data_IF_446904051718
#
_entry.id   IF_446904051718
#
_cell.length_a   1.000
_cell.length_b   1.000
_cell.length_c   1.000
_cell.angle_alpha   90.00
_cell.angle_beta   90.00
_cell.angle_gamma   90.00
#
_symmetry.space_group_name_H-M   'P 1'
#
loop_
_entity.id
_entity.type
_entity.pdbx_description
1 polymer ?
#
# COMPACT_ATOMS: atom_id res chain seq x y z
N UNK A 1 34.11 51.68 -7.93
CA UNK A 1 33.83 52.31 -9.22
C UNK A 1 34.29 50.81 -10.14
N UNK A 2 32.97 50.33 -10.45
CA UNK A 2 32.80 49.61 -11.73
C UNK A 2 31.50 48.83 -11.84
N UNK A 3 30.46 49.31 -12.46
CA UNK A 3 28.64 48.95 -12.41
C UNK A 3 29.41 47.43 -13.45
N UNK A 4 28.03 47.07 -13.43
CA UNK A 4 27.69 45.76 -14.37
C UNK A 4 26.37 46.44 -14.53
N UNK A 5 26.02 45.83 -15.99
CA UNK A 5 24.92 46.60 -16.73
C UNK A 5 23.95 45.30 -16.63
N UNK A 6 22.87 45.80 -16.28
CA UNK A 6 21.35 44.57 -16.23
C UNK A 6 20.69 44.54 -17.98
N UNK A 7 21.16 43.44 -18.67
CA UNK A 7 20.06 43.30 -20.08
C UNK A 7 18.83 43.00 -20.09
N UNK A 8 17.96 43.58 -19.85
CA UNK A 8 16.90 43.35 -20.08
C UNK A 8 16.49 42.56 -21.91
N UNK A 9 16.17 41.26 -21.81
CA UNK A 9 15.57 40.36 -22.67
C UNK A 9 14.23 40.95 -23.33
N UNK A 10 14.01 41.55 -24.28
CA UNK A 10 12.12 41.47 -24.44
C UNK A 10 11.96 40.64 -25.83
N UNK A 11 10.80 40.01 -25.08
CA UNK A 11 10.12 39.02 -25.98
C UNK A 11 8.84 40.30 -26.95
N UNK A 12 9.25 39.52 -27.88
CA UNK A 12 8.23 40.37 -29.02
C UNK A 12 6.90 38.81 -29.08
N UNK A 13 5.53 39.61 -29.27
CA UNK A 13 4.25 38.68 -29.11
C UNK A 13 4.06 38.80 -30.73
N UNK A 14 4.13 37.79 -31.17
CA UNK A 14 3.44 37.28 -32.80
C UNK A 14 2.10 37.30 -32.57
N UNK A 15 1.24 37.74 -33.15
CA UNK A 15 -0.52 37.89 -33.52
C UNK A 15 -0.73 36.78 -34.34
N UNK A 16 -2.09 35.83 -33.14
CA UNK A 16 -2.72 35.01 -33.81
C UNK A 16 -3.49 35.25 -34.95
N UNK A 17 -3.17 34.78 -36.29
CA UNK A 17 -4.78 34.76 -37.19
C UNK A 17 -5.15 33.43 -37.00
N UNK A 18 -6.79 33.79 -36.84
CA UNK A 18 -8.22 33.10 -37.16
C UNK A 18 -7.92 32.50 -38.70
N UNK A 19 -8.05 31.19 -38.95
CA UNK A 19 -8.99 30.65 -39.58
C UNK A 19 -9.65 29.84 -39.26
N UNK A 20 -11.06 30.15 -39.63
CA UNK A 20 -12.37 29.79 -39.69
C UNK A 20 -12.61 28.31 -41.03
N UNK A 21 -12.73 27.58 -40.90
CA UNK A 21 -13.31 26.33 -42.14
C UNK A 21 -14.08 25.60 -41.53
N UNK A 22 -15.33 26.18 -41.67
CA UNK A 22 -17.26 25.37 -41.16
C UNK A 22 -17.09 24.45 -42.86
N UNK A 23 -16.91 23.15 -42.08
CA UNK A 23 -18.03 22.21 -43.04
C UNK A 23 -18.72 20.94 -42.35
N UNK A 24 -19.80 21.76 -42.30
CA UNK A 24 -21.01 20.54 -42.13
C UNK A 24 -21.21 19.47 -43.05
N UNK A 25 -20.96 18.32 -42.25
CA UNK A 25 -21.28 16.94 -42.99
C UNK A 25 -22.38 16.21 -41.68
N UNK A 26 -23.32 16.10 -42.38
CA UNK A 26 -24.11 15.65 -41.76
C UNK A 26 -24.25 13.86 -42.05
N UNK A 27 -23.69 13.03 -41.38
CA UNK A 27 -23.53 11.77 -41.22
C UNK A 27 -24.83 10.63 -39.86
N UNK A 28 -25.86 10.52 -41.14
CA UNK A 28 -26.86 10.07 -40.19
C UNK A 28 -26.29 8.58 -39.71
N UNK A 29 -25.80 8.29 -38.54
CA UNK A 29 -25.85 7.08 -37.64
C UNK A 29 -26.85 6.42 -37.16
N UNK A 30 -27.70 5.31 -38.03
CA UNK A 30 -28.37 4.61 -37.36
C UNK A 30 -27.65 3.51 -36.45
N UNK A 31 -28.59 3.78 -35.00
CA UNK A 31 -28.06 2.84 -34.04
C UNK A 31 -28.04 1.60 -34.14
N UNK A 32 -27.10 0.65 -34.23
CA UNK A 32 -26.80 -0.31 -33.62
C UNK A 32 -26.43 -0.29 -32.09
N UNK A 33 -27.59 -0.84 -31.52
CA UNK A 33 -27.73 -0.89 -30.01
C UNK A 33 -26.93 -2.87 -29.99
N UNK A 34 -25.82 -2.70 -30.21
CA UNK A 34 -24.77 -3.46 -29.62
C UNK A 34 -24.75 -3.76 -28.45
N UNK A 35 -25.55 -4.63 -27.40
CA UNK A 35 -25.21 -4.97 -26.06
C UNK A 35 -23.54 -5.22 -26.13
N UNK A 36 -22.63 -4.50 -25.30
CA UNK A 36 -21.49 -4.56 -24.83
C UNK A 36 -21.49 -5.58 -23.87
N UNK A 37 -21.42 -6.65 -23.94
CA UNK A 37 -20.30 -7.90 -22.88
C UNK A 37 -19.20 -6.79 -22.46
N UNK A 38 -18.91 -6.18 -21.39
CA UNK A 38 -18.07 -5.40 -20.99
C UNK A 38 -17.00 -6.47 -20.35
N UNK A 39 -15.98 -6.58 -21.82
CA UNK A 39 -14.47 -7.07 -20.96
C UNK A 39 -13.79 -6.61 -19.79
N UNK A 40 -13.64 -7.23 -18.84
CA UNK A 40 -12.88 -6.56 -17.60
C UNK A 40 -11.85 -6.50 -18.28
N UNK A 41 -10.84 -5.44 -18.07
CA UNK A 41 -9.34 -5.15 -18.48
C UNK A 41 -8.49 -6.35 -17.47
N UNK A 42 -7.65 -6.51 -18.10
CA UNK A 42 -6.53 -7.29 -17.54
C UNK A 42 -6.40 -6.82 -16.44
N UNK A 43 -6.77 -5.41 -15.87
CA UNK A 43 -6.14 -5.11 -14.91
C UNK A 43 -7.13 -5.42 -13.56
N UNK A 44 -7.98 -5.42 -14.01
CA UNK A 44 -9.52 -5.37 -13.46
C UNK A 44 -9.22 -6.93 -12.89
N UNK A 45 -8.98 -8.06 -14.01
CA UNK A 45 -9.15 -9.28 -13.35
C UNK A 45 -7.89 -9.69 -12.29
N UNK A 46 -6.28 -9.12 -12.37
CA UNK A 46 -5.47 -8.77 -11.61
C UNK A 46 -5.99 -8.54 -10.25
N UNK A 47 -6.65 -7.12 -9.71
CA UNK A 47 -7.15 -6.84 -9.49
C UNK A 47 -8.10 -7.64 -8.48
N UNK A 48 -8.81 -8.22 -8.69
CA UNK A 48 -9.95 -9.59 -8.03
C UNK A 48 -8.60 -10.59 -7.51
N UNK A 49 -8.19 -11.15 -8.78
CA UNK A 49 -7.11 -12.31 -7.61
C UNK A 49 -6.39 -11.64 -6.73
N UNK A 50 -5.58 -10.49 -6.27
CA UNK A 50 -5.12 -9.77 -5.23
C UNK A 50 -6.19 -10.12 -3.72
N UNK A 51 -7.18 -9.87 -4.14
CA UNK A 51 -8.50 -9.76 -2.85
C UNK A 51 -8.77 -11.10 -2.63
N UNK A 52 -8.47 -11.81 -3.48
CA UNK A 52 -8.61 -13.48 -2.30
C UNK A 52 -7.98 -13.97 -2.04
N UNK A 53 -6.85 -13.40 -1.36
CA UNK A 53 -5.61 -13.29 -0.70
C UNK A 53 -6.11 -12.80 0.70
N UNK A 54 -5.91 -13.79 1.52
CA UNK A 54 -6.88 -13.85 3.16
C UNK A 54 -6.05 -12.59 3.54
N UNK A 55 -7.26 -11.68 3.70
CA UNK A 55 -7.59 -10.69 4.58
C UNK A 55 -6.69 -9.42 3.96
N UNK A 56 -6.49 -9.53 2.42
CA UNK A 56 -5.86 -8.28 1.60
C UNK A 56 -6.22 -7.18 2.30
N UNK A 57 -5.12 -6.06 2.06
CA UNK A 57 -5.86 -4.36 2.09
C UNK A 57 -4.86 -3.78 1.37
N UNK A 58 -5.48 -3.49 0.34
CA UNK A 58 -4.73 -1.82 -0.45
C UNK A 58 -5.01 -0.92 0.60
N UNK A 59 -3.53 -0.12 0.63
CA UNK A 59 -3.38 0.89 1.29
C UNK A 59 -3.34 2.47 -0.03
N UNK A 60 -2.25 1.70 -0.71
CA UNK A 60 -2.01 3.11 -2.20
C UNK A 60 -1.65 1.94 -2.94
N UNK A 61 -1.70 2.79 -4.24
CA UNK A 61 -0.96 1.80 -5.26
C UNK A 61 0.53 1.15 -5.43
N UNK A 62 1.74 1.47 -4.54
CA UNK A 62 2.88 1.13 -3.72
C UNK A 62 2.81 -0.13 -2.79
N UNK A 63 1.51 0.48 -2.13
CA UNK A 63 1.48 -0.08 -0.83
C UNK A 63 0.12 -1.30 -0.26
N UNK A 64 0.24 -2.39 0.29
CA UNK A 64 -1.01 -3.62 0.36
C UNK A 64 -0.38 -4.37 1.79
N UNK A 65 -0.99 -5.12 2.61
CA UNK A 65 -1.08 -6.10 3.42
C UNK A 65 -1.86 -7.25 3.48
N UNK A 66 -1.60 -8.38 3.70
CA UNK A 66 -2.47 -9.00 3.64
C UNK A 66 -1.93 -10.40 4.31
N UNK A 67 -2.76 -11.85 5.16
CA UNK A 67 -2.55 -12.82 5.60
C UNK A 67 -1.46 -13.74 4.78
N UNK A 68 -1.09 -14.77 5.16
CA UNK A 68 0.06 -15.52 4.38
C UNK A 68 -0.76 -16.29 2.94
N UNK A 69 0.03 -15.68 1.86
CA UNK A 69 -0.79 -16.18 0.19
C UNK A 69 -0.47 -17.22 -0.19
N UNK A 70 -1.17 -18.47 -1.10
CA UNK A 70 -0.83 -19.74 -1.12
C UNK A 70 0.79 -19.48 -2.16
N UNK A 71 1.30 -20.99 -2.74
CA UNK A 71 2.16 -20.54 -3.33
C UNK A 71 1.97 -19.78 -5.05
N UNK A 72 0.93 -20.35 -5.29
CA UNK A 72 -0.10 -20.04 -6.52
C UNK A 72 -0.32 -18.96 -6.37
N UNK A 73 -0.47 -18.32 -5.53
CA UNK A 73 -0.65 -16.43 -5.37
C UNK A 73 0.35 -15.83 -5.33
N UNK A 74 1.53 -16.02 -5.01
CA UNK A 74 2.93 -15.39 -5.40
C UNK A 74 2.98 -15.29 -6.98
N UNK A 75 2.47 -15.49 -7.63
CA UNK A 75 3.01 -15.55 -9.23
C UNK A 75 1.57 -14.18 -9.35
N UNK A 76 0.61 -14.22 -8.59
CA UNK A 76 -0.61 -13.44 -8.67
C UNK A 76 -0.74 -12.25 -8.33
N UNK A 77 0.89 -11.88 -7.22
CA UNK A 77 1.15 -10.92 -6.79
C UNK A 77 2.19 -10.28 -7.44
N UNK A 78 3.02 -10.97 -8.24
CA UNK A 78 4.13 -10.63 -9.49
C UNK A 78 3.63 -10.17 -10.33
N UNK A 79 2.62 -11.15 -11.14
CA UNK A 79 1.62 -10.23 -11.92
C UNK A 79 0.86 -9.25 -11.68
N UNK A 80 0.76 -8.54 -10.79
CA UNK A 80 0.14 -6.98 -10.32
C UNK A 80 1.02 -6.20 -9.80
N UNK A 81 2.05 -6.45 -10.49
CA UNK A 81 3.40 -5.87 -10.67
C UNK A 81 4.18 -5.34 -8.68
N UNK A 82 3.81 -6.32 -8.32
CA UNK A 82 4.87 -6.55 -6.96
C UNK A 82 6.39 -6.50 -7.13
N UNK A 83 6.74 -5.62 -6.24
CA UNK A 83 8.50 -5.66 -6.52
C UNK A 83 9.11 -6.27 -5.04
N UNK A 84 8.31 -5.77 -3.85
CA UNK A 84 9.19 -6.50 -2.70
C UNK A 84 7.77 -7.36 -2.11
N UNK A 85 8.34 -8.72 -1.25
CA UNK A 85 7.25 -9.12 -0.58
C UNK A 85 8.18 -8.85 0.68
N UNK A 86 7.89 -8.52 2.12
CA UNK A 86 7.79 -8.37 3.35
C UNK A 86 7.05 -9.54 3.92
N UNK A 87 8.00 -10.30 4.91
CA UNK A 87 7.00 -11.26 6.03
C UNK A 87 7.31 -11.15 7.08
N UNK A 88 6.42 -10.61 7.61
CA UNK A 88 6.60 -10.32 9.47
C UNK A 88 6.58 -11.69 10.71
N UNK A 89 6.28 -12.56 10.15
CA UNK A 89 5.57 -13.94 11.13
C UNK A 89 6.90 -14.71 11.36
N UNK A 90 6.82 -15.87 12.39
CA UNK A 90 7.74 -16.74 11.85
C UNK A 90 7.35 -17.61 11.35
N UNK A 91 8.53 -18.11 10.23
CA UNK A 91 8.61 -19.40 9.31
C UNK A 91 8.41 -20.53 9.39
N UNK A 92 8.02 -20.88 11.01
CA UNK A 92 8.53 -22.59 11.63
C UNK A 92 6.83 -22.59 12.28
N UNK A 93 6.10 -21.51 11.85
CA UNK A 93 4.47 -22.05 12.47
C UNK A 93 3.51 -21.93 11.95
N UNK A 94 2.62 -22.44 11.92
CA UNK A 94 0.89 -22.10 10.94
C UNK A 94 1.31 -22.40 9.37
N UNK A 95 0.47 -21.27 8.58
CA UNK A 95 0.85 -21.79 6.97
C UNK A 95 1.41 -20.82 6.67
N UNK A 96 2.93 -21.30 7.51
CA UNK A 96 4.28 -20.43 6.94
C UNK A 96 4.57 -21.37 5.45
N UNK A 97 4.93 -21.10 4.40
CA UNK A 97 6.03 -21.40 3.22
C UNK A 97 7.16 -21.75 3.73
N UNK A 98 7.74 -22.77 4.10
CA UNK A 98 8.79 -23.14 4.20
C UNK A 98 10.59 -22.39 3.63
N UNK A 99 9.91 -22.19 2.21
CA UNK A 99 11.21 -21.87 1.06
C UNK A 99 10.47 -20.68 0.50
N UNK A 100 9.88 -19.45 1.17
CA UNK A 100 9.27 -18.67 0.83
C UNK A 100 10.07 -17.48 0.02
N UNK A 101 10.83 -17.35 0.66
CA UNK A 101 12.34 -16.43 0.31
C UNK A 101 12.71 -16.81 -0.97
N UNK A 102 12.94 -18.29 -1.33
CA UNK A 102 13.45 -18.82 -2.92
C UNK A 102 12.60 -18.80 -3.67
N UNK A 103 11.10 -18.92 -3.87
CA UNK A 103 10.42 -18.37 -4.41
C UNK A 103 9.87 -16.82 -4.87
N UNK A 104 9.49 -16.30 -3.81
CA UNK A 104 9.58 -15.00 -4.16
C UNK A 104 10.98 -14.21 -4.83
N UNK A 105 12.23 -15.12 -4.72
CA UNK A 105 13.38 -14.26 -5.35
C UNK A 105 13.49 -14.79 -6.73
N UNK A 106 13.12 -16.21 -6.97
CA UNK A 106 12.78 -16.76 -8.72
C UNK A 106 11.70 -16.10 -9.34
N UNK A 107 10.86 -15.31 -8.67
CA UNK A 107 9.59 -14.37 -9.02
C UNK A 107 10.51 -13.18 -9.73
N UNK A 108 11.67 -12.96 -9.17
CA UNK A 108 12.43 -11.56 -9.93
C UNK A 108 11.99 -10.37 -8.80
N UNK A 109 11.05 -10.82 -7.32
CA UNK A 109 10.75 -9.98 -6.69
C UNK A 109 11.77 -9.85 -5.06
N UNK A 110 12.02 -8.95 -4.43
CA UNK A 110 12.78 -9.06 -3.26
C UNK A 110 12.52 -9.63 -2.17
N UNK A 111 12.72 -10.22 -1.35
CA UNK A 111 12.08 -10.58 0.05
C UNK A 111 13.01 -10.19 1.25
N UNK A 112 12.00 -9.74 2.27
CA UNK A 112 12.82 -9.04 3.48
C UNK A 112 11.89 -10.04 4.75
N UNK A 113 12.53 -10.67 5.45
CA UNK A 113 12.01 -11.56 6.76
C UNK A 113 12.42 -11.02 7.90
N UNK A 114 11.34 -10.67 8.72
CA UNK A 114 11.42 -10.01 10.39
C UNK A 114 10.40 -10.48 11.15
N UNK A 115 10.65 -11.56 11.61
CA UNK A 115 9.92 -12.60 12.47
C UNK A 115 9.68 -11.85 13.87
N UNK A 116 8.65 -11.49 13.67
CA UNK A 116 7.77 -10.87 15.00
C UNK A 116 7.18 -11.48 15.77
N UNK A 117 7.80 -11.68 17.07
CA UNK A 117 6.81 -12.54 18.09
C UNK A 117 5.62 -11.98 18.45
N UNK A 118 4.09 -12.55 17.86
CA UNK A 118 3.12 -12.16 18.46
C UNK A 118 2.76 -11.94 19.94
N UNK A 119 3.43 -12.30 20.42
CA UNK A 119 3.04 -12.06 21.84
C UNK A 119 4.23 -11.32 22.54
N UNK A 120 4.86 -10.67 21.99
CA UNK A 120 6.51 -9.66 22.70
C UNK A 120 6.61 -8.83 21.22
N UNK A 121 6.06 -7.96 20.05
CA UNK A 121 6.45 -7.21 19.21
C UNK A 121 7.26 -6.07 20.10
N UNK A 122 8.31 -5.59 19.23
CA UNK A 122 9.21 -5.23 19.63
C UNK A 122 9.39 -3.19 19.26
N UNK A 123 9.64 -2.46 19.20
CA UNK A 123 10.12 -1.04 18.86
C UNK A 123 10.64 -1.50 17.89
N UNK A 124 12.13 -2.44 17.40
CA UNK A 124 12.99 -2.36 16.86
C UNK A 124 12.31 -3.56 15.41
N UNK A 125 11.66 -4.21 15.52
CA UNK A 125 10.81 -4.88 14.33
C UNK A 125 10.26 -3.82 13.58
N UNK A 126 9.49 -3.10 14.41
CA UNK A 126 8.40 -2.09 13.78
C UNK A 126 10.24 -1.00 13.41
N UNK A 127 10.74 -0.03 13.86
CA UNK A 127 11.65 -0.13 12.91
C UNK A 127 12.47 -0.13 11.66
N UNK A 128 12.71 -1.41 12.36
CA UNK A 128 13.47 -2.66 11.04
C UNK A 128 12.30 -2.79 9.61
N UNK A 129 11.27 -2.61 9.68
CA UNK A 129 10.37 -2.71 8.52
C UNK A 129 10.60 -1.04 7.97
N UNK A 130 10.53 -0.63 9.02
CA UNK A 130 10.18 1.18 8.33
C UNK A 130 11.16 1.53 7.67
N UNK A 131 12.32 1.41 8.11
CA UNK A 131 13.84 1.45 7.34
C UNK A 131 13.40 1.15 6.48
N UNK A 132 13.18 -0.54 5.53
CA UNK A 132 13.18 -1.03 4.35
C UNK A 132 12.43 -0.13 3.58
N UNK A 133 11.05 0.36 4.18
CA UNK A 133 9.61 0.61 3.28
C UNK A 133 10.41 1.98 2.94
N UNK A 134 11.16 2.96 3.73
CA UNK A 134 11.40 4.89 3.48
C UNK A 134 12.58 4.53 2.66
N UNK A 135 13.54 3.41 2.72
CA UNK A 135 14.77 3.67 1.78
C UNK A 135 14.54 3.62 0.31
N UNK A 136 13.86 2.69 0.17
CA UNK A 136 12.81 2.23 -1.54
C UNK A 136 11.25 2.34 -1.35
N UNK A 137 10.63 4.04 -0.91
CA UNK A 137 9.37 4.19 -1.17
C UNK A 137 8.80 4.06 -2.19
N UNK A 138 9.03 3.86 -3.66
CA UNK A 138 8.73 3.61 -4.69
C UNK A 138 8.22 2.73 -5.11
N UNK A 139 8.67 1.89 -4.42
CA UNK A 139 8.67 0.09 -4.66
C UNK A 139 7.30 -0.39 -3.74
N UNK A 140 7.09 -1.23 -5.00
CA UNK A 140 5.77 -1.60 -4.75
C UNK A 140 5.69 -3.15 -3.61
N UNK A 141 5.69 -2.95 -2.44
CA UNK A 141 5.16 -3.86 -1.73
C UNK A 141 4.22 -4.24 -0.75
N UNK A 142 4.39 -5.89 -1.13
CA UNK A 142 3.71 -6.81 -0.18
C UNK A 142 3.90 -7.01 1.16
N UNK A 143 3.14 -6.56 2.10
CA UNK A 143 3.48 -6.96 3.77
C UNK A 143 2.77 -7.64 4.26
N UNK A 144 2.99 -9.27 4.69
CA UNK A 144 2.38 -9.85 5.11
C UNK A 144 2.45 -10.46 6.37
N UNK A 145 1.75 -11.46 6.85
CA UNK A 145 1.88 -12.17 8.26
C UNK A 145 0.95 -13.71 8.00
N UNK A 146 0.61 -14.07 9.19
CA UNK A 146 -0.49 -15.18 8.58
C UNK A 146 -1.59 -14.93 8.09
N UNK A 147 -2.13 -14.08 9.32
CA UNK A 147 -3.97 -13.46 9.23
C UNK A 147 -3.68 -12.10 8.85
N UNK A 148 -3.09 -11.32 8.68
CA UNK A 148 -2.68 -9.85 8.38
C UNK A 148 -2.76 -9.32 9.88
N UNK A 149 -2.89 -9.93 10.90
CA UNK A 149 -3.07 -8.95 12.22
C UNK A 149 -1.69 -7.97 12.69
N UNK A 150 -0.83 -8.78 12.41
CA UNK A 150 0.64 -7.84 12.92
C UNK A 150 0.51 -7.17 11.73
N UNK A 151 0.91 -7.41 10.18
CA UNK A 151 1.04 -6.58 9.14
C UNK A 151 0.04 -5.63 8.94
N UNK A 152 -1.53 -5.82 9.30
CA UNK A 152 -1.92 -3.84 9.66
C UNK A 152 -1.93 -3.55 10.71
N UNK A 153 -1.30 -3.99 11.57
CA UNK A 153 -1.11 -3.23 12.82
C UNK A 153 0.53 -2.48 11.86
N UNK A 154 1.36 -3.23 11.80
CA UNK A 154 2.50 -2.21 11.39
C UNK A 154 2.17 -1.37 9.99
N UNK A 155 1.11 -1.80 9.39
CA UNK A 155 0.78 -0.90 8.41
C UNK A 155 0.06 0.54 9.23
N UNK A 156 -0.73 0.16 9.88
CA UNK A 156 -1.24 1.50 10.63
C UNK A 156 -0.13 1.93 11.37
N UNK A 157 0.58 1.76 11.93
CA UNK A 157 1.85 2.77 12.23
C UNK A 157 2.82 3.23 11.37
N UNK A 158 3.02 2.65 10.74
CA UNK A 158 3.94 3.27 8.76
C UNK A 158 3.56 4.14 8.63
N UNK A 159 1.87 4.62 8.30
CA UNK A 159 0.82 5.33 7.47
C UNK A 159 1.06 6.28 8.53
N UNK A 160 0.44 6.05 10.01
CA UNK A 160 0.08 7.40 10.29
C UNK A 160 1.48 7.99 10.50
N UNK A 161 2.71 7.23 10.91
CA UNK A 161 3.85 8.07 11.49
C UNK A 161 4.61 8.87 10.14
N UNK A 162 4.83 7.85 8.88
CA UNK A 162 5.49 8.35 7.71
C UNK A 162 4.17 8.74 6.40
N UNK A 163 3.66 8.87 6.64
CA UNK A 163 2.26 8.97 5.12
C UNK A 163 1.36 10.35 5.78
N UNK A 164 0.98 10.51 6.69
CA UNK A 164 0.50 11.67 7.43
C UNK A 164 -1.07 11.58 7.57
N UNK A 165 -1.37 9.84 7.10
CA UNK A 165 -2.48 9.22 6.87
C UNK A 165 -3.46 9.70 8.57
N UNK A 166 -4.17 10.19 8.74
CA UNK A 166 -5.39 10.12 10.04
C UNK A 166 -4.93 8.81 11.27
N UNK A 167 -5.26 8.87 11.68
CA UNK A 167 -5.18 7.69 12.69
C UNK A 167 -6.60 7.09 12.47
N UNK A 168 -7.80 7.76 12.77
CA UNK A 168 -8.84 7.51 12.86
C UNK A 168 -9.02 6.43 11.08
N UNK A 169 -8.37 7.03 10.32
CA UNK A 169 -8.60 6.32 9.11
C UNK A 169 -7.56 4.97 8.89
N UNK A 170 -6.51 5.25 9.17
CA UNK A 170 -5.78 3.83 9.03
C UNK A 170 -5.83 3.17 10.26
N UNK A 171 -5.99 3.34 11.27
CA UNK A 171 -7.51 2.38 12.70
C UNK A 171 -8.59 1.88 11.85
N UNK A 172 -9.23 2.38 11.29
CA UNK A 172 -10.52 1.79 10.95
C UNK A 172 -9.96 0.74 9.54
N UNK A 173 -9.02 1.04 8.54
CA UNK A 173 -8.27 -0.42 8.26
C UNK A 173 -8.02 -1.36 8.86
N UNK A 174 -6.86 -0.98 9.81
CA UNK A 174 -6.73 -2.08 10.65
C UNK A 174 -7.56 -3.15 11.19
N UNK A 175 -8.98 -2.05 11.87
CA UNK A 175 -10.18 -2.73 12.75
C UNK A 175 -10.92 -3.74 11.04
N UNK A 176 -10.71 -3.27 9.95
CA UNK A 176 -11.60 -4.37 9.18
C UNK A 176 -10.92 -5.31 8.89
N UNK A 177 -9.89 -5.98 9.59
CA UNK A 177 -9.23 -7.45 9.63
C UNK A 177 -9.23 -7.91 11.03
N UNK A 178 -8.79 -7.26 12.21
CA UNK A 178 -8.84 -7.60 13.47
C UNK A 178 -8.47 -6.12 14.50
N UNK A 179 -9.15 -6.13 15.70
CA UNK A 179 -9.09 -5.13 16.85
C UNK A 179 -7.99 -5.86 17.45
N UNK A 180 -6.96 -4.85 17.92
CA UNK A 180 -5.82 -5.13 18.73
C UNK A 180 -6.39 -6.24 20.20
N UNK A 181 -5.74 -6.91 20.37
CA UNK A 181 -5.27 -7.39 21.89
C UNK A 181 -4.48 -6.47 22.76
N UNK A 182 -4.36 -6.77 24.28
CA UNK A 182 -3.67 -5.45 24.80
C UNK A 182 -2.29 -5.05 24.35
N UNK A 183 -1.18 -6.54 24.16
CA UNK A 183 -0.41 -6.45 23.63
C UNK A 183 -0.10 -5.55 22.64
N UNK A 184 -0.40 -5.99 21.87
CA UNK A 184 -0.73 -5.09 20.44
C UNK A 184 -1.36 -3.93 20.55
N UNK A 185 -2.24 -3.15 21.69
CA UNK A 185 -2.23 -2.00 22.11
C UNK A 185 -1.39 -1.06 22.69
N UNK A 186 -0.87 -1.87 23.38
CA UNK A 186 0.62 -1.15 24.42
C UNK A 186 1.83 -1.04 23.46
N UNK A 187 2.16 -2.32 22.78
CA UNK A 187 2.80 -1.91 21.62
C UNK A 187 2.97 -0.36 20.84
N UNK A 188 1.57 -0.78 19.83
CA UNK A 188 1.02 0.22 19.00
C UNK A 188 1.36 1.70 19.93
N UNK A 189 1.01 1.91 21.36
CA UNK A 189 0.96 3.02 21.92
C UNK A 189 2.16 3.42 22.06
N UNK A 190 3.15 2.63 22.38
CA UNK A 190 4.78 2.61 22.37
C UNK A 190 5.02 3.38 21.51
N UNK A 191 4.74 2.63 20.08
CA UNK A 191 5.64 2.87 18.69
C UNK A 191 5.03 4.23 18.15
N UNK A 192 4.16 4.70 18.49
CA UNK A 192 3.61 6.31 18.28
C UNK A 192 4.08 7.48 19.11
N UNK A 193 4.15 7.33 20.54
CA UNK A 193 4.41 7.90 21.69
C UNK A 193 6.07 8.09 21.04
N UNK A 194 7.00 7.03 21.00
CA UNK A 194 8.22 7.33 20.65
C UNK A 194 8.57 7.83 19.31
N UNK A 195 7.17 8.39 18.20
CA UNK A 195 7.36 9.10 17.00
C UNK A 195 6.75 10.78 17.28
N UNK A 196 6.25 10.87 18.29
CA UNK A 196 5.42 12.20 18.87
C UNK A 196 4.43 12.10 18.19
N UNK A 197 3.46 10.85 17.85
CA UNK A 197 2.57 10.79 17.51
C UNK A 197 1.17 10.37 18.89
N UNK A 198 0.14 10.64 18.64
CA UNK A 198 -0.83 10.57 19.48
C UNK A 198 -1.80 9.22 19.09
N UNK A 199 -2.03 8.46 19.95
CA UNK A 199 -3.22 7.19 19.41
C UNK A 199 -4.56 7.76 19.60
N UNK A 200 -4.85 8.75 20.05
CA UNK A 200 -6.03 9.69 19.99
C UNK A 200 -6.65 10.40 18.99
N UNK A 201 -8.04 10.06 18.48
CA UNK A 201 -9.26 11.15 17.34
C UNK A 201 -10.01 11.04 17.73
N UNK A 202 -10.98 11.23 17.23
CA UNK A 202 -12.40 11.54 17.28
C UNK A 202 -12.84 10.51 17.32
N UNK A 203 -13.80 9.22 17.52
CA UNK A 203 -14.83 8.40 17.72
C UNK A 203 -13.71 7.61 17.26
N UNK A 204 -12.39 7.41 18.38
CA UNK A 204 -11.48 6.19 18.01
C UNK A 204 -11.63 5.80 19.14
N UNK A 205 -12.48 4.09 19.21
CA UNK A 205 -12.38 3.19 20.40
C UNK A 205 -10.70 2.59 20.54
N UNK A 206 -10.48 2.12 21.41
CA UNK A 206 -9.30 1.29 21.88
C UNK A 206 -9.36 0.08 22.87
N UNK A 207 -10.66 0.35 23.30
CA UNK A 207 -11.01 -1.15 24.09
C UNK A 207 -10.62 -2.53 23.35
N UNK A 208 -10.26 -3.16 24.17
CA UNK A 208 -9.71 -4.88 24.46
C UNK A 208 -10.81 -5.58 24.40
N UNK A 209 -10.79 -6.32 23.01
CA UNK A 209 -12.24 -7.14 23.05
C UNK A 209 -11.63 -8.23 24.77
N UNK A 210 -12.70 -9.13 25.04
CA UNK A 210 -12.41 -9.60 25.97
C UNK A 210 -11.76 -11.33 25.68
N UNK A 211 -10.86 -11.45 26.34
CA UNK A 211 -10.19 -12.89 25.99
C UNK A 211 -11.28 -14.09 25.76
N UNK A 212 -11.09 -14.27 24.83
CA UNK A 212 -12.04 -15.85 24.03
C UNK A 212 -11.78 -16.94 24.99
#
# INVERSE_FOLDING_TARGET
MNGVSSRKVIYAALPRKLVAILTLAAISCVGAIIGGVGVASAQEVESNKMNEILNFRQYSPTFASAGQPTREQLQIIKDSGYERVIYIAFSTVGPAIPEEDQLVKALGMDYLHIPVDFNNPTIRDFNTFADAMQRESDRKTLLHCQVNARATAFSFLYRVIYQDVPVADAKRDMNSVWTPNQVWKDFIFSVLAANDKSPECEGCDWSVPEPR
#
